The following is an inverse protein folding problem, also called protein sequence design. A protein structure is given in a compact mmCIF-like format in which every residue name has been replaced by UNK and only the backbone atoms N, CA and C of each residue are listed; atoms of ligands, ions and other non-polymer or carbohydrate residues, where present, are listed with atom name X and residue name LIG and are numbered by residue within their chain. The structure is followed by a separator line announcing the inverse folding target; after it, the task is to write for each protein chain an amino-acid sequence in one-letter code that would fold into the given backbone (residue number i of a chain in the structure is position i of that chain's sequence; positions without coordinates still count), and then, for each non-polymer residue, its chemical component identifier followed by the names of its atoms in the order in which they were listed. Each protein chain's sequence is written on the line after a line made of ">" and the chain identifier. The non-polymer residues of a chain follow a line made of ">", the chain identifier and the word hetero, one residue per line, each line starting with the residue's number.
data_IF_121483024918
#
_entry.id   IF_121483024918
#
_cell.length_a   1.000
_cell.length_b   1.000
_cell.length_c   1.000
_cell.angle_alpha   90.00
_cell.angle_beta   90.00
_cell.angle_gamma   90.00
#
_symmetry.space_group_name_H-M   'P 1'
#
loop_
_entity.id
_entity.type
_entity.pdbx_description
1 polymer ?
#
# COMPACT_ATOMS: atom_id res chain seq x y z
N UNK A 1 15.93 -42.58 8.46
CA UNK A 1 15.00 -42.35 9.05
C UNK A 1 14.58 -40.97 9.81
N UNK A 2 15.95 -40.35 9.58
CA UNK A 2 15.80 -38.80 9.92
C UNK A 2 15.35 -37.89 8.52
N UNK A 3 15.57 -38.27 7.61
CA UNK A 3 14.98 -37.37 6.52
C UNK A 3 13.54 -37.51 6.24
N UNK A 4 12.75 -38.38 6.77
CA UNK A 4 11.18 -38.20 6.95
C UNK A 4 10.76 -37.39 7.85
N UNK A 5 11.24 -37.27 9.28
CA UNK A 5 11.31 -36.71 10.31
C UNK A 5 11.33 -35.17 10.03
N UNK A 6 12.57 -34.76 9.27
CA UNK A 6 12.94 -33.25 8.68
C UNK A 6 11.41 -32.99 7.70
N UNK A 7 11.36 -33.84 6.55
CA UNK A 7 10.17 -33.51 5.55
C UNK A 7 9.01 -33.15 6.68
N UNK A 8 8.34 -34.41 7.65
CA UNK A 8 7.39 -33.32 8.16
C UNK A 8 7.69 -32.51 8.88
N UNK A 9 8.39 -32.01 9.75
CA UNK A 9 8.93 -30.29 10.03
C UNK A 9 8.55 -29.52 9.24
N UNK A 10 9.56 -29.69 7.95
CA UNK A 10 9.62 -29.02 7.07
C UNK A 10 7.78 -28.60 6.63
N UNK A 11 7.15 -29.37 6.13
CA UNK A 11 5.87 -29.21 5.86
C UNK A 11 4.96 -28.52 7.08
N UNK A 12 5.37 -29.17 8.48
CA UNK A 12 4.58 -28.29 9.63
C UNK A 12 4.74 -26.91 9.24
N UNK A 13 6.20 -26.27 9.02
CA UNK A 13 6.42 -25.22 9.55
C UNK A 13 5.75 -24.08 7.80
N UNK A 14 6.19 -24.61 7.36
CA UNK A 14 5.63 -24.46 5.99
C UNK A 14 4.06 -23.74 5.91
N UNK A 15 2.86 -24.40 6.55
CA UNK A 15 1.88 -24.70 6.78
C UNK A 15 1.61 -24.00 7.57
N UNK A 16 2.18 -23.61 8.60
CA UNK A 16 1.98 -22.98 9.77
C UNK A 16 2.47 -20.88 8.83
N UNK A 17 3.75 -21.06 8.58
CA UNK A 17 3.80 -19.92 7.78
C UNK A 17 2.66 -19.02 7.07
N UNK A 18 2.58 -20.55 5.77
CA UNK A 18 1.66 -19.62 4.81
C UNK A 18 -0.04 -19.37 5.24
N UNK A 19 -0.49 -19.75 7.15
CA UNK A 19 -1.61 -19.58 7.71
C UNK A 19 -1.17 -17.97 8.24
N UNK A 20 0.12 -17.79 9.22
CA UNK A 20 0.29 -16.11 9.71
C UNK A 20 0.04 -15.53 8.80
N UNK A 21 0.87 -15.84 7.61
CA UNK A 21 0.98 -14.41 6.02
C UNK A 21 -0.28 -14.30 5.63
N UNK A 22 -1.25 -15.09 5.48
CA UNK A 22 -2.52 -14.86 4.88
C UNK A 22 -3.17 -14.05 6.56
N UNK A 23 -3.10 -14.15 7.30
CA UNK A 23 -3.44 -13.50 8.43
C UNK A 23 -3.16 -11.99 8.50
N UNK A 24 -1.92 -11.93 8.20
CA UNK A 24 -1.36 -10.27 7.98
C UNK A 24 -1.64 -9.56 6.87
N UNK A 25 -1.82 -10.62 5.76
CA UNK A 25 -2.30 -9.92 5.03
C UNK A 25 -3.78 -9.17 5.27
N UNK A 26 -4.55 -10.23 5.50
CA UNK A 26 -5.92 -9.84 5.97
C UNK A 26 -6.07 -8.33 6.53
N UNK A 27 -5.21 -8.38 7.60
CA UNK A 27 -5.19 -7.31 8.82
C UNK A 27 -4.88 -5.57 7.71
N UNK A 28 -3.47 -6.15 6.97
CA UNK A 28 -3.05 -5.06 5.82
C UNK A 28 -4.06 -4.71 5.05
N UNK A 29 -4.90 -5.35 4.75
CA UNK A 29 -5.81 -4.91 3.51
C UNK A 29 -7.11 -4.28 4.46
N UNK A 30 -7.48 -4.42 5.57
CA UNK A 30 -7.84 -3.97 6.30
C UNK A 30 -8.02 -2.38 6.55
N UNK A 31 -6.68 -2.51 7.04
CA UNK A 31 -5.99 -1.22 7.50
C UNK A 31 -6.19 -0.08 6.13
N UNK A 32 -5.59 -0.36 5.34
CA UNK A 32 -5.56 0.29 3.70
C UNK A 32 -6.69 0.45 3.55
N UNK A 33 -8.05 -0.22 3.62
CA UNK A 33 -9.56 -0.37 3.47
C UNK A 33 -10.21 1.06 4.56
N UNK A 34 -9.40 1.05 5.48
CA UNK A 34 -10.16 2.27 6.47
C UNK A 34 -9.29 3.05 6.42
N UNK A 35 -7.75 3.57 6.29
CA UNK A 35 -7.20 4.43 5.66
C UNK A 35 -8.01 5.15 4.71
N UNK A 36 -8.33 4.40 3.54
CA UNK A 36 -9.03 5.15 2.27
C UNK A 36 -10.35 5.98 2.38
N UNK A 37 -10.81 4.78 3.45
CA UNK A 37 -12.40 5.41 3.80
C UNK A 37 -12.36 6.63 4.75
N UNK A 38 -11.51 6.27 5.52
CA UNK A 38 -10.75 7.81 6.38
C UNK A 38 -10.76 8.92 5.13
N UNK A 39 -9.65 9.15 4.57
CA UNK A 39 -9.31 10.07 3.44
C UNK A 39 -10.95 10.57 2.72
N UNK A 40 -11.59 9.69 2.30
CA UNK A 40 -12.57 9.90 1.65
C UNK A 40 -14.32 10.56 2.00
N UNK A 41 -13.68 10.67 3.55
CA UNK A 41 -14.74 11.05 4.42
C UNK A 41 -14.63 12.37 4.64
N UNK A 42 -12.93 12.55 5.12
CA UNK A 42 -12.45 14.34 5.43
C UNK A 42 -12.66 14.75 4.01
N UNK A 43 -11.98 14.27 2.51
CA UNK A 43 -12.68 15.18 1.79
C UNK A 43 -14.56 15.59 1.34
N UNK A 44 -15.03 14.28 2.23
CA UNK A 44 -16.78 14.78 2.31
C UNK A 44 -16.79 15.95 2.82
N UNK A 45 -16.39 15.81 4.12
CA UNK A 45 -17.14 16.90 5.17
C UNK A 45 -16.55 18.26 4.85
N UNK A 46 -15.49 18.63 4.16
CA UNK A 46 -14.71 19.30 3.44
C UNK A 46 -15.42 19.94 2.19
N UNK A 47 -16.30 19.18 1.60
CA UNK A 47 -17.19 19.52 0.31
C UNK A 47 -18.55 19.98 0.97
N UNK A 48 -18.76 19.11 2.21
CA UNK A 48 -20.29 20.07 2.79
C UNK A 48 -19.97 20.92 3.54
N UNK A 49 -19.01 21.66 3.97
CA UNK A 49 -18.57 23.14 4.99
C UNK A 49 -18.60 23.61 3.31
N UNK A 50 -17.83 23.68 2.38
CA UNK A 50 -17.57 24.48 1.72
C UNK A 50 -19.07 24.95 0.64
N UNK A 51 -20.26 23.64 0.48
CA UNK A 51 -21.86 23.54 0.03
C UNK A 51 -22.42 24.61 0.97
N UNK A 52 -22.23 24.63 2.52
CA UNK A 52 -23.12 24.83 3.42
C UNK A 52 -22.63 26.50 3.23
N UNK A 53 -21.37 26.60 2.99
CA UNK A 53 -20.89 28.32 2.67
C UNK A 53 -20.99 28.82 2.02
N UNK A 54 -21.98 28.18 0.96
CA UNK A 54 -22.58 29.31 -0.24
C UNK A 54 -21.28 28.96 -1.76
N UNK A 55 -19.96 28.59 -1.22
CA UNK A 55 -19.03 28.89 -2.52
C UNK A 55 -18.64 27.75 -3.04
N UNK A 56 -19.53 27.47 -4.05
CA UNK A 56 -19.63 26.03 -5.09
C UNK A 56 -17.94 26.67 -5.83
N UNK A 57 -17.80 27.46 -6.50
CA UNK A 57 -16.32 27.71 -6.79
C UNK A 57 -15.02 27.17 -6.37
N UNK A 58 -15.03 27.21 -5.29
CA UNK A 58 -13.58 26.91 -5.10
C UNK A 58 -13.30 25.49 -4.33
N UNK A 59 -14.40 24.35 -4.37
CA UNK A 59 -14.30 23.31 -4.04
C UNK A 59 -13.25 22.46 -5.50
N UNK A 60 -13.99 23.21 -6.80
CA UNK A 60 -13.24 22.50 -8.23
C UNK A 60 -12.34 22.82 -7.91
N UNK A 61 -11.67 24.38 -7.94
CA UNK A 61 -10.26 24.80 -8.32
C UNK A 61 -9.67 24.23 -7.26
N UNK A 62 -9.84 24.18 -5.71
CA UNK A 62 -9.04 23.65 -4.39
C UNK A 62 -8.84 22.06 -5.14
N UNK A 63 -9.78 21.06 -5.81
CA UNK A 63 -9.22 19.88 -6.04
C UNK A 63 -8.33 19.43 -6.91
N UNK A 64 -8.42 20.21 -8.14
CA UNK A 64 -7.92 20.78 -9.72
C UNK A 64 -6.41 20.88 -8.97
N UNK A 65 -6.47 21.71 -8.03
CA UNK A 65 -4.93 22.22 -7.84
C UNK A 65 -4.59 20.89 -6.59
N UNK A 66 -5.16 20.37 -5.44
CA UNK A 66 -4.81 19.15 -5.38
C UNK A 66 -3.98 17.97 -5.76
N UNK A 67 -5.01 17.62 -7.01
CA UNK A 67 -4.86 16.20 -8.16
C UNK A 67 -3.52 16.82 -8.24
N UNK A 68 -3.34 18.28 -9.15
CA UNK A 68 -2.26 18.86 -9.87
C UNK A 68 -0.81 18.93 -8.63
N UNK A 69 -1.29 18.72 -7.09
CA UNK A 69 0.26 19.06 -6.36
C UNK A 69 0.64 17.35 -6.19
N UNK A 70 -0.67 16.24 -6.17
CA UNK A 70 -0.13 15.14 -5.91
C UNK A 70 0.31 14.82 -7.19
N UNK A 71 0.34 15.00 -7.87
CA UNK A 71 0.99 14.83 -9.46
C UNK A 71 2.53 14.32 -9.50
N UNK A 72 2.71 16.24 -8.93
CA UNK A 72 4.26 16.36 -8.55
C UNK A 72 4.77 16.10 -7.41
N UNK A 73 3.90 15.17 -6.28
CA UNK A 73 4.43 14.65 -5.39
C UNK A 73 4.86 13.25 -5.28
N UNK A 74 4.66 12.63 -6.05
CA UNK A 74 5.15 11.64 -6.82
C UNK A 74 6.73 11.78 -6.62
N UNK A 75 7.35 11.28 -5.34
CA UNK A 75 8.66 10.94 -5.08
C UNK A 75 9.20 10.24 -6.54
N UNK A 76 10.31 10.66 -6.98
CA UNK A 76 11.00 9.77 -7.33
C UNK A 76 11.49 8.49 -7.03
N UNK A 77 10.39 7.33 -7.58
CA UNK A 77 10.75 6.44 -6.78
C UNK A 77 11.93 6.05 -7.06
N UNK A 78 13.23 5.33 -6.24
CA UNK A 78 14.67 5.06 -6.33
C UNK A 78 14.39 3.27 -6.25
N UNK A 79 14.93 2.58 -7.25
CA UNK A 79 15.55 1.76 -7.15
C UNK A 79 16.46 0.97 -6.28
N UNK A 80 16.87 0.09 -5.79
CA UNK A 80 17.79 -1.05 -4.92
C UNK A 80 19.54 -0.28 -5.29
N UNK A 81 19.77 0.61 -6.74
CA UNK A 81 20.66 1.03 -6.77
C UNK A 81 20.63 2.63 -6.96
N UNK A 82 19.76 2.90 -6.53
CA UNK A 82 19.66 4.48 -6.09
C UNK A 82 19.17 5.53 -7.13
N UNK A 83 19.17 4.56 -8.72
CA UNK A 83 18.61 5.37 -9.74
C UNK A 83 17.06 5.59 -9.96
N UNK A 84 16.86 6.83 -10.07
CA UNK A 84 15.62 7.51 -10.16
C UNK A 84 14.57 6.46 -11.52
N UNK A 85 13.49 6.10 -11.28
CA UNK A 85 12.74 5.53 -12.22
C UNK A 85 11.96 6.41 -12.50
N UNK A 86 12.02 6.56 -13.38
CA UNK A 86 10.87 7.51 -14.51
C UNK A 86 9.74 6.76 -15.03
N UNK A 87 9.58 5.63 -15.24
CA UNK A 87 8.65 4.57 -16.20
C UNK A 87 7.71 3.97 -15.28
N UNK A 88 6.39 3.89 -15.55
CA UNK A 88 5.32 3.74 -15.15
C UNK A 88 5.29 2.03 -15.06
N UNK A 89 5.58 1.20 -15.69
CA UNK A 89 6.19 -0.10 -15.51
C UNK A 89 7.37 -0.63 -14.27
N UNK A 90 8.29 0.64 -14.28
CA UNK A 90 9.51 0.13 -13.03
C UNK A 90 8.81 0.30 -12.02
N UNK A 91 7.94 1.38 -12.30
CA UNK A 91 7.47 1.73 -10.51
C UNK A 91 6.69 0.52 -10.02
N UNK A 92 5.62 0.03 -10.79
CA UNK A 92 5.02 -1.19 -10.44
C UNK A 92 5.98 -2.48 -10.09
N UNK A 93 7.13 -2.17 -11.17
CA UNK A 93 7.64 -3.97 -10.83
C UNK A 93 8.64 -3.45 -9.59
N UNK A 94 9.05 -2.23 -9.05
CA UNK A 94 9.87 -1.82 -7.73
C UNK A 94 8.99 -2.33 -6.29
N UNK A 95 7.31 -1.95 -6.23
CA UNK A 95 6.94 -2.14 -6.01
C UNK A 95 6.30 -3.71 -5.56
N UNK A 96 6.73 -4.38 -6.19
CA UNK A 96 6.51 -6.32 -6.36
C UNK A 96 7.51 -6.92 -5.79
N UNK A 97 8.40 -5.87 -5.98
CA UNK A 97 9.78 -6.54 -5.02
C UNK A 97 9.87 -5.92 -4.10
N UNK A 98 9.51 -4.96 -3.42
CA UNK A 98 9.21 -4.10 -2.10
C UNK A 98 8.61 -5.28 -1.05
N UNK A 99 7.39 -5.93 -2.10
CA UNK A 99 6.06 -6.18 -1.70
C UNK A 99 7.02 -7.96 -1.36
N UNK A 100 7.73 -8.45 -1.82
CA UNK A 100 8.02 -10.14 -2.13
C UNK A 100 9.48 -10.20 -0.90
N UNK A 101 10.41 -8.52 -1.10
CA UNK A 101 11.34 -8.50 0.42
C UNK A 101 10.61 -8.42 1.88
N UNK A 102 9.21 -7.87 2.04
CA UNK A 102 8.44 -7.62 3.15
C UNK A 102 8.12 -9.09 3.87
N UNK A 103 7.88 -9.55 2.35
CA UNK A 103 6.69 -10.76 2.83
C UNK A 103 7.72 -11.95 2.66
N UNK A 104 8.78 -12.20 2.40
CA UNK A 104 9.73 -13.06 2.39
C UNK A 104 11.14 -12.80 3.34
N UNK A 105 10.94 -12.24 4.00
CA UNK A 105 11.73 -11.58 5.33
C UNK A 105 11.50 -12.39 6.44
N UNK A 106 12.85 -13.52 6.64
CA UNK A 106 12.17 -14.44 8.42
C UNK A 106 12.53 -13.08 9.13
N UNK A 107 10.99 -13.72 10.28
CA UNK A 107 10.97 -13.24 11.81
C UNK A 107 12.41 -13.71 12.52
N UNK A 108 13.06 -12.94 12.67
CA UNK A 108 14.49 -13.61 13.57
C UNK A 108 13.83 -13.83 14.50
#
# INVERSE_FOLDING_TARGET
>A
MEDNWENFIKVLTSTCQSTCRMHENKQAKRSIGAEKQKYAEDLAMTAEIVAREGNVKQPYDTTKKLAGKYSKLEKPVKDNEGKTITEIQGKSNRWVEYFEELLNRPAH
#
